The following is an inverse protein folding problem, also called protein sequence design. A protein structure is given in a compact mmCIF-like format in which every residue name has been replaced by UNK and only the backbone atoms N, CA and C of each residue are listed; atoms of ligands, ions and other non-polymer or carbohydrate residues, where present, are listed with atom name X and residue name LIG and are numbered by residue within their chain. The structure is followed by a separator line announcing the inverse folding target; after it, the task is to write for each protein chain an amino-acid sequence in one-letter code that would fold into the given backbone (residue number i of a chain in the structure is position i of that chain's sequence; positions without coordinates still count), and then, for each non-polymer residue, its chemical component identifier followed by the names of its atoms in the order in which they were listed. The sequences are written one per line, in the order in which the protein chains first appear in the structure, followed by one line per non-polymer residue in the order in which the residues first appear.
data_IF_167019574109
#
_entry.id   IF_167019574109
#
_cell.length_a   1.000
_cell.length_b   1.000
_cell.length_c   1.000
_cell.angle_alpha   90.00
_cell.angle_beta   90.00
_cell.angle_gamma   90.00
#
_symmetry.space_group_name_H-M   'P 1'
#
loop_
_entity.id
_entity.type
_entity.pdbx_description
1 polymer ?
#
# COMPACT_ATOMS: atom_id res chain seq x y z
N UNK A 1 15.32 3.15 10.53
CA UNK A 1 15.13 4.33 9.98
C UNK A 1 14.52 5.44 10.21
N UNK A 2 13.51 5.42 9.22
CA UNK A 2 11.80 6.66 9.34
C UNK A 2 11.71 7.16 11.11
N UNK A 3 11.94 6.02 12.01
CA UNK A 3 11.53 7.03 13.13
C UNK A 3 12.86 7.86 13.87
N UNK A 4 13.98 7.48 13.04
CA UNK A 4 15.25 8.66 13.54
C UNK A 4 14.88 9.40 12.45
N UNK A 5 14.37 9.10 11.03
CA UNK A 5 13.90 10.80 10.30
C UNK A 5 13.18 11.76 10.84
N UNK A 6 11.74 11.40 11.49
CA UNK A 6 10.91 11.52 11.70
C UNK A 6 10.62 12.21 13.23
N UNK A 7 12.42 12.11 14.01
CA UNK A 7 12.51 12.09 15.61
C UNK A 7 12.38 14.08 15.57
N UNK A 8 11.39 14.54 16.85
CA UNK A 8 11.55 15.99 16.68
C UNK A 8 12.37 16.54 17.29
N UNK A 9 13.25 15.81 18.09
CA UNK A 9 14.52 16.38 18.63
C UNK A 9 15.91 16.51 17.64
N UNK A 10 15.70 15.60 17.06
CA UNK A 10 17.09 15.27 16.52
C UNK A 10 17.12 14.66 14.81
N UNK A 11 15.38 14.51 14.40
CA UNK A 11 15.23 14.13 12.93
C UNK A 11 15.76 15.02 11.93
N UNK A 12 16.33 14.07 10.69
CA UNK A 12 16.70 15.26 9.61
C UNK A 12 15.54 15.67 9.33
N UNK A 13 14.52 15.05 9.61
CA UNK A 13 12.83 16.23 8.72
C UNK A 13 13.09 17.51 9.33
N UNK A 14 12.91 17.66 10.43
CA UNK A 14 13.11 18.82 11.21
C UNK A 14 14.38 19.61 11.35
N UNK A 15 15.39 19.01 10.96
CA UNK A 15 16.76 19.60 10.59
C UNK A 15 16.25 20.33 9.54
N UNK A 16 15.92 19.70 8.58
CA UNK A 16 15.40 20.79 7.23
C UNK A 16 14.70 21.63 7.33
N UNK A 17 13.65 21.33 7.69
CA UNK A 17 12.41 22.44 8.28
C UNK A 17 12.92 23.44 9.09
N UNK A 18 13.79 23.15 9.64
CA UNK A 18 15.56 24.43 10.23
C UNK A 18 15.58 25.39 9.77
N UNK A 19 16.00 24.86 8.07
CA UNK A 19 16.84 25.80 7.11
C UNK A 19 16.23 26.74 6.44
N UNK A 20 14.84 26.79 6.42
CA UNK A 20 13.83 27.52 6.08
C UNK A 20 12.94 28.40 7.09
N UNK A 21 13.76 27.93 8.23
CA UNK A 21 13.14 28.94 9.59
C UNK A 21 11.48 28.72 9.97
N UNK A 22 11.26 27.13 9.49
CA UNK A 22 10.26 26.20 10.03
C UNK A 22 10.13 25.70 11.35
N UNK A 23 9.19 26.04 12.37
CA UNK A 23 8.89 25.46 13.10
C UNK A 23 9.15 23.98 13.26
N UNK A 24 9.80 23.24 14.36
CA UNK A 24 9.91 21.57 14.66
C UNK A 24 8.42 21.23 14.54
N UNK A 25 8.24 20.24 13.61
CA UNK A 25 7.07 19.52 13.59
C UNK A 25 7.08 18.13 14.58
N UNK A 26 6.01 17.75 15.24
CA UNK A 26 5.72 16.22 15.52
C UNK A 26 4.96 15.37 14.77
N UNK A 27 5.99 14.81 13.77
CA UNK A 27 4.99 14.17 12.66
C UNK A 27 4.13 13.30 13.42
N UNK A 28 4.34 12.71 14.93
CA UNK A 28 3.74 10.99 15.43
C UNK A 28 2.95 11.80 16.50
N UNK A 29 2.59 13.25 16.30
CA UNK A 29 1.47 13.95 16.96
C UNK A 29 0.00 13.28 16.85
N UNK A 30 -0.97 13.49 17.78
CA UNK A 30 -1.99 12.79 17.31
C UNK A 30 -2.69 12.86 16.49
N UNK A 31 -2.81 14.08 15.50
CA UNK A 31 -3.52 14.48 14.83
C UNK A 31 -2.73 14.31 13.26
N UNK A 32 -1.56 13.81 13.29
CA UNK A 32 -0.57 13.75 11.95
C UNK A 32 -0.32 12.05 11.92
N UNK A 33 0.08 10.94 13.33
CA UNK A 33 0.22 10.12 13.03
C UNK A 33 -0.27 9.03 12.70
N UNK A 34 -1.69 8.90 11.55
CA UNK A 34 -1.97 8.03 10.75
C UNK A 34 -1.55 8.27 9.26
N UNK A 35 -1.53 9.66 9.32
CA UNK A 35 -1.12 10.68 7.65
C UNK A 35 0.37 10.24 7.02
N UNK A 36 1.22 10.30 8.56
CA UNK A 36 2.59 10.25 8.80
C UNK A 36 3.07 8.43 8.49
N UNK A 37 2.33 7.71 9.15
CA UNK A 37 2.69 6.61 9.13
C UNK A 37 1.99 5.68 7.57
N UNK A 38 0.98 6.39 7.17
CA UNK A 38 0.72 5.87 5.69
C UNK A 38 1.40 6.23 4.95
N UNK A 39 2.09 7.82 4.72
CA UNK A 39 3.06 7.86 3.56
C UNK A 39 4.10 6.96 3.80
N UNK A 40 4.47 6.62 4.99
CA UNK A 40 5.81 6.35 5.23
C UNK A 40 5.61 4.63 4.56
N UNK A 41 4.71 3.77 5.00
CA UNK A 41 4.52 2.81 4.29
C UNK A 41 3.96 2.80 3.11
N UNK A 42 3.31 3.91 2.43
CA UNK A 42 3.45 3.53 1.14
C UNK A 42 4.65 4.00 0.46
N UNK A 43 5.93 4.40 0.79
CA UNK A 43 7.15 5.01 -0.03
C UNK A 43 7.45 3.56 0.46
N UNK A 44 7.47 2.95 1.12
CA UNK A 44 7.99 1.35 1.01
C UNK A 44 7.57 0.40 0.51
N UNK A 45 6.03 0.54 0.46
CA UNK A 45 5.37 -0.43 -0.12
C UNK A 45 4.89 -0.54 -1.39
N UNK A 46 5.75 0.46 -2.20
CA UNK A 46 5.25 0.75 -3.76
C UNK A 46 6.72 0.05 -4.66
N UNK A 47 7.61 -0.25 -3.83
CA UNK A 47 8.94 -0.15 -5.03
C UNK A 47 8.56 -1.90 -5.90
N UNK A 48 8.22 -2.76 -5.04
CA UNK A 48 7.65 -4.25 -5.62
C UNK A 48 6.33 -4.47 -7.00
N UNK A 49 5.34 -3.33 -6.41
CA UNK A 49 4.75 -3.13 -7.54
C UNK A 49 4.97 -2.03 -9.08
N UNK A 50 5.83 -1.50 -8.37
CA UNK A 50 6.41 -0.27 -9.36
C UNK A 50 7.28 -1.01 -10.48
N UNK A 51 8.05 -1.73 -10.06
CA UNK A 51 9.12 -2.73 -10.93
C UNK A 51 7.67 -4.32 -12.13
N UNK A 52 7.20 -4.74 -10.99
CA UNK A 52 6.17 -5.43 -11.83
C UNK A 52 5.43 -4.91 -12.72
N UNK A 53 4.75 -4.08 -12.58
CA UNK A 53 4.47 -2.79 -13.43
C UNK A 53 5.28 -2.51 -15.03
N UNK A 54 6.06 -2.23 -14.60
CA UNK A 54 6.97 -1.17 -15.29
C UNK A 54 7.57 -2.61 -16.20
N UNK A 55 8.08 -4.05 -15.76
CA UNK A 55 8.21 -4.85 -16.88
C UNK A 55 7.37 -5.30 -17.46
N UNK A 56 5.65 -4.98 -17.08
CA UNK A 56 4.40 -5.50 -17.67
C UNK A 56 4.20 -4.58 -19.39
N UNK A 57 4.40 -3.31 -18.40
CA UNK A 57 4.33 -2.10 -19.81
C UNK A 57 5.71 -2.55 -20.99
N UNK A 58 6.39 -2.72 -20.04
CA UNK A 58 7.97 -3.01 -21.38
C UNK A 58 7.44 -4.51 -21.87
N UNK A 59 6.51 -5.44 -21.99
CA UNK A 59 5.83 -6.38 -22.80
C UNK A 59 5.32 -6.45 -23.38
N UNK A 60 4.67 -5.29 -23.76
CA UNK A 60 3.19 -4.86 -24.61
C UNK A 60 4.13 -4.71 -26.25
N UNK A 61 4.01 -5.40 -27.51
CA UNK A 61 4.53 -5.56 -28.47
C UNK A 61 4.27 -3.41 -29.35
N UNK A 62 5.19 -3.15 -29.40
CA UNK A 62 5.18 -1.74 -29.78
C UNK A 62 4.38 -1.68 -31.56
N UNK A 63 4.24 -2.81 -32.21
CA UNK A 63 3.49 -2.99 -32.96
C UNK A 63 2.02 -2.70 -33.50
N UNK A 64 1.40 -2.68 -32.06
CA UNK A 64 0.47 -1.97 -31.59
C UNK A 64 0.08 -0.92 -31.46
N UNK A 65 1.08 0.03 -31.02
CA UNK A 65 0.67 1.26 -30.81
C UNK A 65 1.31 2.15 -32.21
N UNK A 66 2.25 1.45 -32.84
CA UNK A 66 2.29 1.62 -34.40
C UNK A 66 0.85 1.55 -35.58
N UNK A 67 0.10 0.76 -35.20
CA UNK A 67 -0.70 0.42 -35.60
C UNK A 67 -1.95 1.47 -35.40
N UNK A 68 -1.80 1.99 -34.01
CA UNK A 68 -2.97 2.96 -33.81
C UNK A 68 -2.59 4.27 -34.06
N UNK A 69 -1.07 4.34 -34.15
CA UNK A 69 -1.07 5.70 -35.05
C UNK A 69 -1.57 5.89 -36.17
N UNK A 70 -1.17 5.11 -37.14
CA UNK A 70 -1.44 4.68 -38.18
C UNK A 70 -2.95 5.01 -38.57
N UNK A 71 -3.77 4.70 -37.48
CA UNK A 71 -5.00 4.82 -37.32
C UNK A 71 -5.67 6.86 -36.71
N UNK A 72 -4.46 7.06 -36.23
CA UNK A 72 -4.93 8.56 -35.79
C UNK A 72 -5.15 8.69 -34.80
N UNK A 73 -4.98 7.68 -33.69
CA UNK A 73 -4.87 7.79 -32.17
C UNK A 73 -4.24 8.54 -31.47
N UNK A 74 -4.84 9.15 -30.88
CA UNK A 74 -4.40 9.94 -29.81
C UNK A 74 -3.96 9.28 -28.58
N UNK A 75 -2.76 9.85 -27.44
CA UNK A 75 -2.17 9.94 -26.67
C UNK A 75 -3.57 8.86 -25.43
N UNK A 76 -4.41 9.21 -25.34
CA UNK A 76 -5.61 8.78 -24.36
C UNK A 76 -5.65 7.64 -24.94
N UNK A 77 -6.43 8.09 -26.44
CA UNK A 77 -7.17 6.55 -26.62
C UNK A 77 -6.45 5.13 -26.74
N UNK A 78 -4.79 5.72 -27.04
CA UNK A 78 -3.86 4.15 -26.99
C UNK A 78 -3.81 3.84 -25.36
N UNK A 79 -3.26 4.84 -24.41
CA UNK A 79 -3.50 4.55 -23.35
C UNK A 79 -4.87 3.72 -22.70
N UNK A 80 -6.02 3.84 -22.91
CA UNK A 80 -7.02 3.04 -22.48
C UNK A 80 -7.60 1.95 -22.90
N UNK A 81 -7.30 1.81 -24.56
CA UNK A 81 -7.86 0.99 -25.34
C UNK A 81 -6.74 -0.08 -25.68
N UNK A 82 -4.94 0.23 -25.46
CA UNK A 82 -4.33 -1.04 -25.58
C UNK A 82 -3.36 -1.00 -24.10
N UNK A 83 -3.05 0.02 -23.73
CA UNK A 83 -2.06 -0.42 -22.35
C UNK A 83 -2.92 -0.65 -20.95
N UNK A 84 -3.77 -0.26 -20.93
CA UNK A 84 -4.91 -0.28 -19.77
C UNK A 84 -5.28 -1.60 -19.80
N UNK A 85 -5.92 -2.32 -20.74
CA UNK A 85 -6.52 -3.77 -20.99
C UNK A 85 -5.23 -4.69 -21.17
N UNK A 86 -3.95 -4.58 -21.81
CA UNK A 86 -3.14 -5.57 -21.86
C UNK A 86 -2.21 -5.65 -20.29
N UNK A 87 -2.68 -3.97 -19.62
CA UNK A 87 -1.71 -4.45 -17.82
C UNK A 87 -2.23 -4.95 -17.03
N UNK A 88 -3.33 -4.94 -17.52
CA UNK A 88 -5.36 -5.42 -16.51
C UNK A 88 -4.73 -6.69 -15.69
N UNK A 89 -4.54 -7.75 -15.91
CA UNK A 89 -4.26 -8.85 -15.68
C UNK A 89 -2.94 -8.37 -14.36
N UNK A 90 -1.98 -7.88 -15.07
CA UNK A 90 -0.72 -7.66 -13.73
C UNK A 90 -1.41 -6.58 -13.09
N UNK A 91 -2.13 -5.46 -13.25
CA UNK A 91 -2.71 -4.76 -12.29
C UNK A 91 -3.67 -5.44 -11.75
N UNK A 92 -4.49 -6.11 -11.41
CA UNK A 92 -5.18 -7.03 -10.42
C UNK A 92 -4.25 -8.02 -9.62
N UNK A 93 -3.44 -8.63 -10.07
CA UNK A 93 -2.80 -9.25 -9.43
C UNK A 93 -1.74 -8.15 -8.58
N UNK A 94 -1.48 -6.86 -8.23
CA UNK A 94 -0.78 -6.03 -8.14
C UNK A 94 -1.61 -5.24 -6.87
N UNK A 95 -2.84 -5.51 -7.43
CA UNK A 95 -4.00 -4.68 -6.64
C UNK A 95 -4.37 -5.42 -5.41
N UNK A 96 -4.39 -6.81 -5.77
CA UNK A 96 -4.85 -7.94 -4.77
C UNK A 96 -3.73 -8.28 -4.09
N UNK A 97 -2.41 -8.47 -4.22
CA UNK A 97 -0.91 -8.90 -3.64
C UNK A 97 -1.15 -7.40 -2.42
N UNK A 98 -1.11 -6.37 -2.87
CA UNK A 98 -1.00 -4.69 -2.17
C UNK A 98 -1.95 -4.59 -1.64
N UNK A 99 -3.20 -5.38 -1.65
CA UNK A 99 -3.79 -5.15 -0.81
C UNK A 99 -4.20 -6.02 0.91
N UNK A 100 -3.86 -7.49 0.13
CA UNK A 100 -3.71 -8.57 1.61
C UNK A 100 -2.45 -7.85 1.94
N UNK A 101 -1.25 -7.63 1.62
CA UNK A 101 -0.26 -6.57 2.02
C UNK A 101 -0.74 -5.50 3.53
N UNK A 102 -1.12 -4.71 2.92
CA UNK A 102 -1.29 -3.67 3.73
C UNK A 102 -2.80 -3.96 4.81
N UNK A 103 -3.41 -5.48 4.57
CA UNK A 103 -4.11 -5.81 6.44
C UNK A 103 -2.85 -6.36 7.08
N UNK A 104 -1.90 -6.40 6.80
CA UNK A 104 -1.02 -7.62 7.03
C UNK A 104 0.00 -6.31 7.82
N UNK A 105 -0.44 -5.48 7.64
CA UNK A 105 0.49 -4.42 8.25
C UNK A 105 0.89 -4.32 9.74
N UNK A 106 1.57 -4.90 10.31
CA UNK A 106 2.22 -5.55 11.63
C UNK A 106 3.48 -4.54 12.26
N UNK A 107 4.49 -5.91 11.52
CA UNK A 107 5.59 -4.82 12.09
C UNK A 107 6.06 -3.34 12.10
N UNK A 108 6.00 -3.19 10.95
CA UNK A 108 6.53 -1.61 10.75
C UNK A 108 5.14 -1.01 11.87
N UNK A 109 3.80 -1.14 11.94
CA UNK A 109 2.73 -0.54 13.06
C UNK A 109 3.38 -0.42 14.47
N UNK A 110 3.95 -1.78 14.91
CA UNK A 110 4.04 -2.12 15.70
C UNK A 110 5.56 -1.11 16.34
N UNK A 111 6.30 -1.27 15.67
CA UNK A 111 7.95 -0.72 15.81
C UNK A 111 7.72 0.89 15.52
N UNK A 112 7.21 1.10 14.81
CA UNK A 112 6.97 2.77 14.48
C UNK A 112 6.08 3.90 14.98
N UNK A 113 4.71 3.02 15.93
CA UNK A 113 4.02 3.80 16.47
C UNK A 113 3.53 2.94 17.36
N UNK A 114 3.84 1.81 17.64
CA UNK A 114 2.76 0.84 18.33
C UNK A 114 1.09 0.90 18.94
N UNK A 115 0.47 1.43 17.85
CA UNK A 115 -0.65 1.51 17.38
C UNK A 115 -1.22 3.06 18.10
N UNK A 116 -0.17 3.60 18.49
CA UNK A 116 -0.19 5.02 18.93
C UNK A 116 -0.35 6.35 17.83
N UNK A 117 -0.60 7.39 18.34
CA UNK A 117 -1.55 7.77 19.98
C UNK A 117 -3.11 7.48 20.06
N UNK A 118 -3.58 6.85 20.87
CA UNK A 118 -5.07 6.59 21.39
C UNK A 118 -5.02 5.54 19.99
N UNK A 119 -4.52 4.57 20.07
CA UNK A 119 -5.04 3.48 18.70
C UNK A 119 -5.29 4.25 17.56
N UNK A 120 -4.57 5.02 17.45
CA UNK A 120 -4.99 6.00 16.09
C UNK A 120 -4.09 5.14 14.81
N UNK A 121 -3.51 4.58 14.93
CA UNK A 121 -2.42 3.64 13.94
C UNK A 121 -2.94 2.41 14.24
N UNK A 122 -3.60 1.62 15.27
CA UNK A 122 -3.81 0.12 15.46
C UNK A 122 -4.33 -0.25 14.51
N UNK A 123 -4.11 -1.49 14.21
CA UNK A 123 -4.13 -2.37 13.05
C UNK A 123 -4.93 -3.65 13.92
N UNK A 124 -5.48 -4.36 13.18
CA UNK A 124 -6.53 -5.79 13.35
C UNK A 124 -5.32 -6.65 13.68
N UNK A 125 -4.29 -7.08 12.96
CA UNK A 125 -3.35 -7.42 13.38
C UNK A 125 -1.91 -7.40 14.13
N UNK A 126 -2.43 -6.16 14.57
CA UNK A 126 -1.55 -5.71 16.10
C UNK A 126 -2.61 -5.71 17.54
N UNK A 127 -3.57 -6.43 16.89
CA UNK A 127 -4.96 -6.12 18.30
C UNK A 127 -4.55 -7.73 18.47
N UNK A 128 -4.76 -8.49 17.35
CA UNK A 128 -4.37 -9.72 17.25
C UNK A 128 -3.33 -10.37 18.47
N UNK A 129 -1.94 -9.78 18.07
CA UNK A 129 -1.02 -9.61 19.01
C UNK A 129 -1.19 -9.66 19.81
N UNK A 130 -1.79 -8.36 20.30
CA UNK A 130 -1.49 -8.04 22.19
C UNK A 130 -2.79 -8.87 22.57
N UNK A 131 -3.74 -9.69 21.96
CA UNK A 131 -4.66 -10.71 23.12
C UNK A 131 -3.64 -11.85 23.26
N UNK A 132 -3.43 -12.54 22.19
CA UNK A 132 -2.20 -13.68 22.00
C UNK A 132 -0.86 -13.33 22.88
N UNK A 133 -0.31 -12.95 22.85
CA UNK A 133 1.58 -12.81 23.49
C UNK A 133 1.09 -11.50 24.25
N UNK A 134 -0.08 -10.35 24.58
CA UNK A 134 0.14 -9.73 25.72
C UNK A 134 -0.58 -10.30 26.91
N UNK A 135 -1.95 -10.60 26.40
CA UNK A 135 -3.15 -11.07 27.36
C UNK A 135 -2.99 -12.74 27.69
N UNK A 136 -2.58 -13.30 26.84
CA UNK A 136 -2.78 -14.70 26.52
C UNK A 136 -3.77 -15.33 25.91
N UNK A 137 -4.95 -14.58 25.64
CA UNK A 137 -6.33 -15.15 25.06
C UNK A 137 -5.74 -15.34 23.49
N UNK A 138 -5.23 -16.62 23.53
CA UNK A 138 -5.19 -16.84 22.24
C UNK A 138 -6.77 -17.08 21.46
N UNK A 139 -7.44 -17.62 22.63
CA UNK A 139 -8.77 -18.44 22.02
C UNK A 139 -9.46 -16.93 21.13
N UNK A 140 -9.25 -15.77 21.64
CA UNK A 140 -9.67 -14.45 21.12
C UNK A 140 -9.19 -13.76 19.94
N UNK A 141 -7.94 -14.35 19.92
CA UNK A 141 -7.04 -13.74 19.17
C UNK A 141 -7.16 -14.64 17.84
N UNK A 142 -7.28 -15.73 18.19
CA UNK A 142 -7.66 -16.40 16.52
C UNK A 142 -9.17 -16.27 16.27
N UNK A 143 -10.06 -16.15 16.76
CA UNK A 143 -11.33 -15.86 16.23
C UNK A 143 -11.25 -14.43 15.78
N UNK A 144 -10.25 -13.37 15.74
CA UNK A 144 -9.88 -12.40 15.31
C UNK A 144 -9.36 -12.67 14.05
N UNK A 145 -8.36 -13.43 14.14
CA UNK A 145 -7.57 -13.80 12.78
C UNK A 145 -8.01 -14.87 11.97
N UNK A 146 -9.05 -14.91 12.24
CA UNK A 146 -10.09 -16.39 11.30
C UNK A 146 -11.24 -14.90 10.55
N UNK A 147 -11.51 -14.03 11.45
CA UNK A 147 -12.68 -12.82 10.84
C UNK A 147 -11.87 -12.26 9.76
N UNK A 148 -10.41 -11.62 10.12
CA UNK A 148 -9.47 -10.89 9.50
C UNK A 148 -9.42 -11.97 8.11
N UNK A 149 -9.30 -13.02 8.14
CA UNK A 149 -8.56 -14.14 6.72
C UNK A 149 -10.34 -13.76 5.98
N UNK A 150 -11.30 -13.93 6.41
CA UNK A 150 -12.50 -14.07 5.61
C UNK A 150 -12.66 -12.26 5.02
N UNK A 151 -12.40 -11.56 6.00
CA UNK A 151 -12.24 -10.16 5.04
C UNK A 151 -11.02 -9.95 3.85
N UNK A 152 -10.51 -10.44 3.60
CA UNK A 152 -9.06 -10.04 2.94
C UNK A 152 -9.61 -11.51 1.81
N UNK A 153 -10.27 -12.23 2.08
CA UNK A 153 -10.85 -13.22 0.73
C UNK A 153 -11.87 -12.95 0.07
N UNK A 154 -12.49 -12.33 0.63
CA UNK A 154 -14.00 -11.51 0.58
C UNK A 154 -13.42 -10.28 -0.39
N UNK A 155 -12.69 -9.64 -0.28
CA UNK A 155 -11.41 -8.05 -0.80
C UNK A 155 -11.17 -8.56 -2.39
N UNK A 156 -10.41 -9.50 -1.88
CA UNK A 156 -9.86 -10.27 -2.75
C UNK A 156 -10.30 -11.08 -3.76
N UNK A 157 -11.83 -11.28 -3.75
CA UNK A 157 -12.46 -11.97 -4.59
C UNK A 157 -13.22 -11.09 -5.10
N UNK A 158 -13.92 -10.13 -4.62
CA UNK A 158 -14.65 -8.85 -5.11
C UNK A 158 -13.20 -8.14 -6.31
N UNK A 159 -11.86 -7.95 -5.91
CA UNK A 159 -11.10 -7.38 -6.74
C UNK A 159 -11.39 -8.03 -8.20
N UNK A 160 -11.24 -9.35 -7.68
CA UNK A 160 -11.24 -10.70 -8.86
C UNK A 160 -12.35 -10.26 -10.17
N UNK A 161 -13.21 -10.22 -8.97
CA UNK A 161 -15.04 -10.63 -9.84
C UNK A 161 -15.17 -9.16 -10.84
N UNK A 162 -14.33 -7.84 -9.98
CA UNK A 162 -14.77 -6.24 -11.03
C UNK A 162 -13.51 -6.34 -11.97
N UNK A 163 -12.25 -6.44 -11.45
CA UNK A 163 -11.31 -5.87 -12.02
C UNK A 163 -10.86 -7.52 -13.43
N UNK A 164 -11.28 -8.80 -12.96
CA UNK A 164 -11.00 -9.77 -14.53
C UNK A 164 -11.49 -9.00 -15.70
N UNK A 165 -11.23 -9.58 -16.99
CA UNK A 165 -11.36 -9.08 -17.87
C UNK A 165 -11.18 -11.09 -18.98
N UNK A 166 -11.83 -11.28 -19.45
CA UNK A 166 -12.10 -12.58 -20.11
C UNK A 166 -11.36 -12.23 -21.94
N UNK A 167 -9.92 -11.33 -22.05
CA UNK A 167 -9.49 -11.38 -23.02
C UNK A 167 -8.66 -12.68 -22.76
N UNK A 168 -8.69 -13.25 -23.58
CA UNK A 168 -8.10 -14.75 -23.84
C UNK A 168 -7.00 -14.13 -25.40
N UNK A 169 -5.60 -14.52 -25.03
CA UNK A 169 -4.73 -13.89 -25.67
C UNK A 169 -4.41 -14.74 -26.85
#
# INVERSE_FOLDING_TARGET
MWQYLLNYDFGLLNFLLGLFDIDKVNFLSYDRAIVTTTVVVLTISLGGPIVILSAALGGIPVSYYEAAELDGASFWRKHIRITLPMMKPTILFVAVTSTIGAFQLFAIILLFTAGGPNYATTTILLLLYQEAFVNGDYGRANAMAVILSIIIVIIAWLQFKFLRTDIEY
#
